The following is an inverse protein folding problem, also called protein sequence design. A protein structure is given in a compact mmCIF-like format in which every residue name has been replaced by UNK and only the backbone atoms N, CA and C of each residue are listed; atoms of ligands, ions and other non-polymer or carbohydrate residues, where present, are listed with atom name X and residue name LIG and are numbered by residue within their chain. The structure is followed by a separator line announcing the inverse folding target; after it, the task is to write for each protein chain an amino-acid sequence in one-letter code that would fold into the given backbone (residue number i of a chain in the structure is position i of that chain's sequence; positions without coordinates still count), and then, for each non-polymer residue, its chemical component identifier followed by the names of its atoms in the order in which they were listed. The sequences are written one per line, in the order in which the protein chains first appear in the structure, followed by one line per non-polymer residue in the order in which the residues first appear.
data_IF_241498742681
#
_entry.id   IF_241498742681
#
_cell.length_a   1.000
_cell.length_b   1.000
_cell.length_c   1.000
_cell.angle_alpha   90.00
_cell.angle_beta   90.00
_cell.angle_gamma   90.00
#
_symmetry.space_group_name_H-M   'P 1'
#
loop_
_entity.id
_entity.type
_entity.pdbx_description
1 polymer ?
#
# COMPACT_ATOMS: atom_id res chain seq x y z
N UNK A 1 -14.72 50.29 -12.39
CA UNK A 1 -13.89 49.65 -12.22
C UNK A 1 -14.25 48.77 -11.44
N UNK A 2 -14.28 48.75 -11.51
CA UNK A 2 -13.75 47.85 -11.69
C UNK A 2 -13.28 47.02 -11.34
N UNK A 3 -13.25 46.92 -11.24
CA UNK A 3 -13.43 45.93 -10.86
C UNK A 3 -13.26 45.04 -10.38
N UNK A 4 -13.70 44.86 -10.57
CA UNK A 4 -13.42 43.84 -10.51
C UNK A 4 -13.15 43.06 -10.17
N UNK A 5 -12.89 42.89 -10.02
CA UNK A 5 -12.95 42.26 -10.01
C UNK A 5 -12.91 41.59 -9.68
N UNK A 6 -12.46 41.12 -9.66
CA UNK A 6 -12.67 40.43 -9.47
C UNK A 6 -12.59 39.29 -9.19
N UNK A 7 -12.33 38.96 -8.94
CA UNK A 7 -12.47 38.48 -9.14
C UNK A 7 -12.14 37.49 -8.98
N UNK A 8 -12.13 37.19 -9.10
CA UNK A 8 -11.80 36.61 -9.19
C UNK A 8 -11.72 35.71 -8.54
N UNK A 9 -11.13 35.48 -8.59
CA UNK A 9 -10.58 34.84 -7.78
C UNK A 9 -11.37 34.22 -7.23
N UNK A 10 -11.28 33.91 -7.27
CA UNK A 10 -11.55 32.99 -6.89
C UNK A 10 -11.35 31.96 -7.83
N UNK A 11 -11.37 32.21 -7.36
CA UNK A 11 -11.15 31.20 -6.86
C UNK A 11 -10.58 30.53 -7.23
N UNK A 12 -10.65 30.57 -7.43
CA UNK A 12 -10.31 29.84 -7.16
C UNK A 12 -10.40 29.19 -6.17
N UNK A 13 -9.64 29.29 -6.35
CA UNK A 13 -9.17 28.49 -5.47
C UNK A 13 -9.92 27.79 -5.41
N UNK A 14 -10.69 27.20 -5.52
CA UNK A 14 -10.81 26.17 -5.63
C UNK A 14 -9.78 25.53 -5.80
N UNK A 15 -9.94 25.41 -5.95
CA UNK A 15 -9.33 24.33 -5.99
C UNK A 15 -8.62 23.54 -5.20
N UNK A 16 -8.48 24.24 -4.89
CA UNK A 16 -7.95 23.42 -4.40
C UNK A 16 -8.12 22.74 -3.61
N UNK A 17 -9.52 22.56 -3.90
CA UNK A 17 -10.10 21.77 -3.36
C UNK A 17 -9.47 20.52 -4.10
N UNK A 18 -8.99 20.20 -4.68
CA UNK A 18 -8.31 18.96 -5.38
C UNK A 18 -7.89 18.09 -4.76
N UNK A 19 -7.93 18.30 -3.07
CA UNK A 19 -7.35 17.39 -2.15
C UNK A 19 -7.99 16.32 -3.12
N UNK A 20 -6.79 15.35 -3.15
CA UNK A 20 -7.59 14.19 -2.93
C UNK A 20 -7.89 13.21 -2.18
N UNK A 21 -8.91 12.16 -2.17
CA UNK A 21 -9.29 11.72 -1.16
C UNK A 21 -8.72 10.69 -0.71
N UNK A 22 -8.71 10.60 0.53
CA UNK A 22 -7.72 10.06 1.54
C UNK A 22 -7.57 8.53 1.46
N UNK A 23 -6.45 7.69 0.95
CA UNK A 23 -6.13 6.45 0.88
C UNK A 23 -6.73 5.78 2.29
N UNK A 24 -7.76 4.67 1.78
CA UNK A 24 -7.94 4.09 2.64
C UNK A 24 -7.03 2.87 3.70
N UNK A 25 -5.96 3.13 3.35
CA UNK A 25 -4.86 2.46 4.02
C UNK A 25 -3.92 3.12 4.51
N UNK A 26 -3.11 2.78 5.15
CA UNK A 26 -1.81 3.07 6.10
C UNK A 26 -0.88 3.31 4.95
N UNK A 27 0.70 3.95 5.07
CA UNK A 27 1.34 3.77 3.93
C UNK A 27 1.64 2.95 3.54
N UNK A 28 2.36 2.52 2.14
CA UNK A 28 2.81 1.99 1.46
C UNK A 28 4.26 1.53 1.67
N UNK A 29 4.78 0.38 1.73
CA UNK A 29 6.03 -0.05 2.34
C UNK A 29 6.65 -0.96 1.16
N UNK A 30 7.31 -0.72 0.66
CA UNK A 30 8.56 -0.82 -0.40
C UNK A 30 9.70 -2.14 0.04
N UNK A 31 9.59 -3.47 0.04
CA UNK A 31 9.94 -4.34 0.24
C UNK A 31 11.14 -5.10 -0.91
N UNK A 32 12.19 -4.86 -0.38
CA UNK A 32 13.17 -5.56 -1.48
C UNK A 32 13.87 -7.08 -1.05
N UNK A 33 14.03 -7.88 -1.65
CA UNK A 33 14.26 -9.50 -1.60
C UNK A 33 15.50 -9.62 -2.13
N UNK A 34 15.76 -10.85 -2.09
CA UNK A 34 17.03 -11.63 -2.75
C UNK A 34 16.47 -11.90 -4.37
N UNK A 35 17.48 -11.99 -5.28
CA UNK A 35 17.48 -11.95 -6.26
C UNK A 35 16.97 -10.66 -7.25
N UNK A 36 16.91 -9.93 -6.48
CA UNK A 36 16.39 -8.56 -7.16
C UNK A 36 14.88 -8.37 -7.44
N UNK A 37 14.20 -9.27 -6.90
CA UNK A 37 12.63 -9.61 -6.84
C UNK A 37 12.32 -8.23 -5.77
N UNK A 38 11.07 -7.66 -5.95
CA UNK A 38 10.61 -6.85 -4.59
C UNK A 38 9.11 -6.65 -5.04
N UNK A 39 8.50 -6.37 -3.94
CA UNK A 39 6.85 -5.73 -3.80
C UNK A 39 6.67 -4.77 -2.86
N UNK A 40 5.63 -4.60 -3.00
CA UNK A 40 5.08 -3.47 -1.84
C UNK A 40 3.83 -3.77 -1.20
N UNK A 41 3.77 -3.67 0.28
CA UNK A 41 2.20 -3.77 0.81
C UNK A 41 2.10 -2.26 1.30
N UNK A 42 0.58 -2.64 1.79
CA UNK A 42 0.24 -1.55 2.99
C UNK A 42 -1.27 -2.42 3.69
N UNK A 43 -1.01 -1.70 4.51
CA UNK A 43 -2.21 -2.15 6.02
C UNK A 43 -3.47 -1.52 5.70
N UNK A 44 -4.51 -1.97 5.28
CA UNK A 44 -5.83 -0.79 5.22
C UNK A 44 -6.38 -0.91 6.65
N UNK A 45 -7.18 -0.22 6.55
CA UNK A 45 -7.82 0.31 7.49
C UNK A 45 -8.71 -0.94 8.14
N UNK A 46 -8.93 -1.89 7.57
CA UNK A 46 -9.93 -3.20 7.56
C UNK A 46 -9.30 -4.16 8.51
N UNK A 47 -8.09 -4.20 8.62
CA UNK A 47 -7.27 -5.16 9.04
C UNK A 47 -6.65 -6.07 7.54
N UNK A 48 -6.83 -5.70 6.41
CA UNK A 48 -6.12 -6.47 5.35
C UNK A 48 -4.97 -6.17 5.17
N UNK A 49 -4.60 -6.61 4.00
CA UNK A 49 -3.55 -6.25 3.76
C UNK A 49 -3.58 -6.32 2.44
N UNK A 50 -2.41 -5.01 1.47
CA UNK A 50 -2.90 -4.67 -0.01
C UNK A 50 -1.57 -5.35 -0.78
N UNK A 51 -1.03 -6.12 -1.06
CA UNK A 51 0.05 -6.61 -1.72
C UNK A 51 0.41 -6.36 -2.93
N UNK A 52 1.23 -5.63 -3.54
CA UNK A 52 1.09 -5.42 -5.13
C UNK A 52 2.62 -6.02 -5.46
N UNK A 53 2.50 -6.98 -6.68
CA UNK A 53 3.40 -8.03 -6.96
C UNK A 53 3.36 -8.21 -7.80
N UNK A 54 4.19 -8.23 -9.27
CA UNK A 54 4.24 -9.27 -10.20
C UNK A 54 3.33 -8.69 -10.88
N UNK A 55 2.80 -7.28 -10.84
CA UNK A 55 1.49 -6.28 -11.97
C UNK A 55 0.50 -7.27 -11.52
N UNK A 56 0.51 -7.85 -9.77
CA UNK A 56 -1.16 -7.98 -9.41
C UNK A 56 -1.39 -7.21 -8.03
N UNK A 57 -2.54 -7.16 -7.56
CA UNK A 57 -2.60 -6.91 -6.21
C UNK A 57 -3.51 -7.72 -5.75
N UNK A 58 -3.05 -8.07 -4.54
CA UNK A 58 -3.74 -9.17 -3.75
C UNK A 58 -4.38 -8.76 -2.39
N UNK A 59 -5.66 -8.46 -2.25
CA UNK A 59 -5.70 -8.35 -0.47
C UNK A 59 -6.20 -9.67 0.27
N UNK A 60 -5.09 -9.57 1.09
CA UNK A 60 -5.34 -10.62 1.94
C UNK A 60 -5.42 -10.60 3.52
N UNK A 61 -6.52 -10.93 4.39
CA UNK A 61 -7.24 -10.91 5.43
C UNK A 61 -6.39 -10.93 6.28
N UNK A 62 -6.22 -10.21 7.74
CA UNK A 62 -5.48 -10.95 8.44
C UNK A 62 -5.73 -11.74 9.42
N UNK A 63 -4.90 -12.39 9.89
CA UNK A 63 -4.56 -14.05 10.88
C UNK A 63 -4.14 -13.74 11.90
N UNK A 64 -4.90 -14.50 12.70
CA UNK A 64 -3.96 -14.35 14.05
C UNK A 64 -2.63 -15.43 14.10
N UNK A 65 -1.51 -14.43 14.38
CA UNK A 65 -0.47 -15.32 14.27
C UNK A 65 0.34 -15.49 15.54
N UNK A 66 1.42 -16.56 15.83
CA UNK A 66 1.51 -16.42 17.22
C UNK A 66 2.89 -15.40 17.15
N UNK A 67 3.31 -14.79 16.46
CA UNK A 67 3.83 -13.39 16.81
C UNK A 67 4.50 -13.13 15.56
N UNK A 68 4.66 -11.36 14.69
CA UNK A 68 4.84 -10.56 13.81
C UNK A 68 3.12 -11.05 13.40
N UNK A 69 3.35 -10.27 12.00
CA UNK A 69 1.70 -10.00 11.21
C UNK A 69 1.64 -10.92 9.85
N UNK A 70 0.42 -11.69 9.83
CA UNK A 70 0.50 -12.62 9.09
C UNK A 70 -1.32 -12.21 8.25
N UNK A 71 -1.03 -12.39 7.04
CA UNK A 71 -2.26 -11.79 5.80
C UNK A 71 -2.06 -13.25 5.07
N UNK A 72 -2.52 -13.83 4.76
CA UNK A 72 -3.21 -14.69 3.80
C UNK A 72 -4.83 -14.44 3.22
N UNK A 73 -4.90 -15.38 1.60
CA UNK A 73 -5.91 -15.78 1.53
C UNK A 73 -6.40 -17.29 0.92
N UNK A 74 -5.21 -17.84 1.70
CA UNK A 74 -5.48 -19.56 1.71
C UNK A 74 -4.26 -19.64 0.13
N UNK A 75 -3.77 -18.98 -0.80
CA UNK A 75 -3.29 -19.27 -1.81
C UNK A 75 -2.15 -17.99 -1.42
N UNK A 76 -2.15 -17.13 -1.07
CA UNK A 76 -0.89 -15.82 -1.35
C UNK A 76 -0.75 -15.37 0.54
N UNK A 77 0.26 -15.51 0.49
CA UNK A 77 0.38 -15.48 2.24
C UNK A 77 1.85 -13.87 2.54
N UNK A 78 1.28 -13.09 2.79
CA UNK A 78 2.53 -11.99 3.33
C UNK A 78 2.63 -12.23 4.97
N UNK A 79 4.05 -11.79 5.06
CA UNK A 79 4.06 -12.12 6.40
C UNK A 79 5.38 -10.90 7.01
N UNK A 80 4.90 -10.03 8.01
CA UNK A 80 5.90 -9.26 8.94
C UNK A 80 6.21 -9.68 9.54
N UNK A 81 8.05 -9.13 9.76
CA UNK A 81 8.43 -9.48 10.91
C UNK A 81 9.38 -8.33 11.14
N UNK A 82 9.34 -7.50 12.34
CA UNK A 82 10.16 -6.47 12.18
C UNK A 82 10.75 -5.63 10.99
N UNK A 83 11.83 -5.84 10.55
CA UNK A 83 12.25 -5.03 9.47
C UNK A 83 12.34 -6.39 8.02
N UNK A 84 11.83 -7.45 8.50
CA UNK A 84 11.89 -8.56 7.37
C UNK A 84 10.00 -8.59 6.96
N UNK A 85 10.34 -9.45 5.96
CA UNK A 85 8.87 -9.76 5.17
C UNK A 85 9.26 -10.74 4.71
N UNK A 86 8.32 -11.78 4.09
CA UNK A 86 8.21 -12.93 3.76
C UNK A 86 6.85 -13.04 2.29
N UNK A 87 6.47 -13.36 1.16
CA UNK A 87 5.76 -13.32 0.53
C UNK A 87 5.73 -14.81 -0.39
N UNK A 88 4.51 -15.00 -0.19
CA UNK A 88 4.48 -16.94 -1.18
C UNK A 88 3.21 -16.68 -1.53
N UNK A 89 3.55 -17.33 -2.87
CA UNK A 89 2.29 -17.54 -3.62
C UNK A 89 1.64 -16.42 -4.53
N UNK A 90 2.79 -15.37 -4.24
CA UNK A 90 2.72 -14.18 -5.55
C UNK A 90 3.25 -14.29 -6.75
N UNK A 91 2.43 -13.60 -7.85
CA UNK A 91 3.36 -13.68 -8.59
C UNK A 91 4.32 -13.02 -8.96
N UNK A 92 5.57 -13.46 -9.78
CA UNK A 92 6.40 -12.48 -9.83
C UNK A 92 8.09 -13.52 -8.90
N UNK A 93 7.78 -13.95 -8.05
CA UNK A 93 8.44 -14.98 -7.19
C UNK A 93 9.30 -15.11 -7.77
N UNK A 94 10.45 -16.44 -6.53
CA UNK A 94 10.25 -15.99 -5.38
C UNK A 94 10.27 -14.53 -4.44
N UNK A 95 9.84 -14.52 -3.21
CA UNK A 95 10.44 -13.63 -2.68
C UNK A 95 11.10 -13.78 -1.18
N UNK A 96 12.31 -13.85 -1.28
CA UNK A 96 12.54 -14.01 0.37
C UNK A 96 13.77 -13.49 0.81
N UNK A 97 13.94 -13.51 2.11
CA UNK A 97 14.92 -12.30 2.64
C UNK A 97 14.20 -10.92 2.29
N UNK A 98 12.74 -10.59 2.52
CA UNK A 98 12.71 -9.50 2.07
C UNK A 98 13.23 -7.87 3.03
N UNK A 99 13.55 -6.98 2.45
CA UNK A 99 14.02 -5.98 3.97
C UNK A 99 12.93 -4.90 3.21
N UNK A 100 13.54 -3.24 3.75
CA UNK A 100 12.78 -2.87 3.79
C UNK A 100 14.31 -1.27 3.54
#
# INVERSE_FOLDING_TARGET
MKKLLLAAAALALTACASTPPAQPGGPRVDWRCDGGAAFSARINGSGNAEVFAGGQVYTLPGVAAGSGTRYTNGSVEYWEHGGEAMLNGAAGGPYTNCHR
#
